data_IF_609207654465
#
_entry.id   IF_609207654465
#
_cell.length_a   1.000
_cell.length_b   1.000
_cell.length_c   1.000
_cell.angle_alpha   90.00
_cell.angle_beta   90.00
_cell.angle_gamma   90.00
#
_symmetry.space_group_name_H-M   'P 1'
#
loop_
_entity.id
_entity.type
_entity.pdbx_description
1 polymer ?
#
# COMPACT_ATOMS: atom_id res chain seq x y z
N UNK A 1 54.49 28.56 56.84
CA UNK A 1 53.12 29.47 56.14
C UNK A 1 51.81 28.63 55.90
N UNK A 2 51.01 29.56 56.16
CA UNK A 2 49.34 29.97 55.89
C UNK A 2 48.79 27.79 56.32
N UNK A 3 47.83 28.87 57.00
CA UNK A 3 46.37 28.33 57.49
C UNK A 3 45.32 28.88 57.56
N UNK A 4 43.99 28.81 57.03
CA UNK A 4 43.07 27.65 57.42
C UNK A 4 42.32 27.42 56.43
N UNK A 5 41.21 26.97 56.74
CA UNK A 5 40.13 26.45 57.70
C UNK A 5 38.90 25.71 57.01
N UNK A 6 38.36 24.35 57.52
CA UNK A 6 36.92 24.15 58.11
C UNK A 6 36.13 23.82 56.44
N UNK A 7 35.04 23.06 56.49
CA UNK A 7 33.73 22.88 57.55
C UNK A 7 32.84 22.00 56.33
N UNK A 8 32.37 20.68 56.80
CA UNK A 8 31.65 19.67 58.05
C UNK A 8 31.30 18.39 57.19
N UNK A 9 31.88 17.26 57.91
CA UNK A 9 30.93 16.33 58.91
C UNK A 9 29.37 15.89 58.60
N UNK A 10 29.05 15.18 58.71
CA UNK A 10 29.40 13.54 59.38
C UNK A 10 28.07 12.32 58.87
N UNK A 11 28.65 11.10 58.88
CA UNK A 11 27.96 10.18 59.61
C UNK A 11 26.23 9.95 58.52
N UNK A 12 26.17 8.78 58.08
CA UNK A 12 26.02 7.06 59.22
C UNK A 12 24.85 6.74 59.36
N UNK A 13 24.08 5.86 58.83
CA UNK A 13 23.51 4.32 59.08
C UNK A 13 22.43 3.88 60.37
N UNK A 14 22.36 3.26 60.32
CA UNK A 14 21.24 2.22 59.29
C UNK A 14 19.86 1.35 60.29
N UNK A 15 18.95 0.60 59.25
CA UNK A 15 18.77 -0.42 59.84
C UNK A 15 17.35 -1.24 59.23
N UNK A 16 17.29 -2.82 59.05
CA UNK A 16 16.12 -3.54 59.07
C UNK A 16 15.06 -3.11 58.52
N UNK A 17 14.25 -3.38 57.26
CA UNK A 17 13.27 -4.71 57.36
C UNK A 17 13.20 -6.18 57.38
N UNK A 18 12.43 -6.87 57.25
CA UNK A 18 12.47 -8.38 57.38
C UNK A 18 11.09 -9.43 57.36
N UNK A 19 11.11 -10.09 57.14
CA UNK A 19 10.14 -11.11 56.94
C UNK A 19 9.13 -10.52 55.38
N UNK A 20 8.36 -11.20 54.18
CA UNK A 20 8.46 -12.66 54.26
C UNK A 20 6.73 -13.67 54.49
N UNK A 21 6.06 -13.35 53.47
CA UNK A 21 5.18 -14.38 52.93
C UNK A 21 4.22 -14.67 51.64
N UNK A 22 3.43 -15.32 50.78
CA UNK A 22 3.04 -15.28 50.28
C UNK A 22 1.26 -15.16 50.05
N UNK A 23 0.54 -15.05 48.81
CA UNK A 23 -0.99 -15.66 48.88
C UNK A 23 -2.14 -14.81 48.37
N UNK A 24 -3.22 -14.75 47.56
CA UNK A 24 -4.12 -14.60 47.61
C UNK A 24 -4.50 -13.28 46.57
N UNK A 25 -5.53 -14.04 45.55
CA UNK A 25 -6.74 -13.32 44.65
C UNK A 25 -7.02 -12.19 45.26
N UNK A 26 -7.77 -11.56 44.06
CA UNK A 26 -8.96 -10.63 44.60
C UNK A 26 -9.19 -9.60 43.96
N UNK A 27 -9.11 -9.39 42.63
CA UNK A 27 -9.94 -8.14 41.92
C UNK A 27 -10.88 -8.68 40.91
N UNK A 28 -11.93 -7.64 41.44
CA UNK A 28 -13.59 -8.20 41.42
C UNK A 28 -13.76 -7.79 39.49
N UNK A 29 -14.69 -8.80 39.01
CA UNK A 29 -15.33 -8.96 37.77
C UNK A 29 -16.26 -8.02 37.43
N UNK A 30 -16.27 -6.86 36.58
CA UNK A 30 -17.51 -6.38 36.59
C UNK A 30 -17.61 -5.75 34.97
N UNK A 31 -17.96 -7.12 33.77
CA UNK A 31 -18.37 -6.77 32.81
C UNK A 31 -19.63 -6.06 32.82
N UNK A 32 -20.20 -5.06 32.10
CA UNK A 32 -21.21 -4.36 31.85
C UNK A 32 -22.44 -5.45 31.06
N UNK A 33 -23.49 -5.66 31.29
CA UNK A 33 -24.58 -6.42 30.84
C UNK A 33 -25.05 -5.14 29.26
N UNK A 34 -25.07 -5.94 28.35
CA UNK A 34 -26.02 -5.21 27.71
C UNK A 34 -27.54 -6.52 27.11
N UNK A 35 -29.00 -5.82 27.49
CA UNK A 35 -30.12 -6.85 27.32
C UNK A 35 -30.80 -6.18 25.74
N UNK A 36 -31.29 -7.02 25.42
CA UNK A 36 -32.35 -6.89 24.24
C UNK A 36 -31.67 -6.70 22.93
N UNK A 37 -31.99 -7.02 22.10
CA UNK A 37 -32.00 -7.37 20.65
C UNK A 37 -32.99 -8.20 20.16
N UNK A 38 -34.53 -7.79 19.86
CA UNK A 38 -35.56 -8.62 19.51
C UNK A 38 -35.36 -9.02 17.70
N UNK A 39 -35.70 -10.34 17.80
CA UNK A 39 -35.30 -10.82 15.84
C UNK A 39 -36.66 -10.77 15.37
N UNK A 40 -36.15 -10.02 14.04
CA UNK A 40 -37.64 -10.00 13.02
C UNK A 40 -37.22 -10.70 12.12
N UNK A 41 -37.67 -12.12 12.44
CA UNK A 41 -38.07 -12.82 11.46
C UNK A 41 -38.71 -12.13 9.87
N UNK A 42 -38.20 -12.22 9.08
CA UNK A 42 -39.02 -12.58 7.61
C UNK A 42 -38.93 -13.31 6.86
N UNK A 43 -38.67 -14.61 6.74
CA UNK A 43 -38.32 -15.28 5.10
C UNK A 43 -39.75 -14.76 4.06
N UNK A 44 -39.12 -15.00 2.99
CA UNK A 44 -40.00 -15.86 1.49
C UNK A 44 -40.11 -14.21 -0.03
N UNK A 45 -39.00 -15.15 -0.54
CA UNK A 45 -39.60 -14.76 -1.76
C UNK A 45 -38.67 -15.49 -2.91
N UNK A 46 -38.80 -17.21 -3.32
CA UNK A 46 -38.37 -17.84 -3.89
C UNK A 46 -39.14 -17.33 -5.82
N UNK A 47 -38.59 -17.09 -6.66
CA UNK A 47 -38.43 -18.07 -7.85
C UNK A 47 -38.69 -17.62 -9.19
N UNK A 48 -38.26 -18.33 -10.44
CA UNK A 48 -38.06 -17.99 -11.51
C UNK A 48 -36.95 -16.63 -12.28
N UNK A 49 -36.42 -17.10 -13.18
CA UNK A 49 -36.66 -18.07 -14.21
C UNK A 49 -35.11 -19.11 -14.41
N UNK A 50 -35.49 -19.82 -15.32
CA UNK A 50 -34.44 -20.91 -15.33
C UNK A 50 -34.46 -21.56 -17.14
N UNK A 51 -33.76 -22.33 -17.57
CA UNK A 51 -33.02 -22.42 -19.22
C UNK A 51 -32.85 -21.27 -20.07
N UNK A 52 -32.10 -21.75 -21.20
CA UNK A 52 -31.01 -22.98 -21.02
C UNK A 52 -30.38 -22.82 -22.66
N UNK A 53 -28.98 -23.78 -22.51
CA UNK A 53 -28.03 -24.34 -23.89
C UNK A 53 -27.30 -23.12 -24.61
N UNK A 54 -26.41 -23.50 -24.92
CA UNK A 54 -25.32 -23.37 -25.96
C UNK A 54 -25.56 -24.16 -26.97
N UNK A 55 -24.22 -24.31 -27.98
CA UNK A 55 -23.49 -23.96 -27.56
C UNK A 55 -22.49 -23.19 -29.41
N UNK A 56 -21.48 -23.35 -29.49
CA UNK A 56 -20.71 -22.44 -30.97
C UNK A 56 -20.41 -21.33 -30.33
N UNK A 57 -19.20 -20.31 -31.31
CA UNK A 57 -18.20 -21.03 -31.20
C UNK A 57 -17.36 -20.31 -32.55
N UNK A 58 -16.21 -19.92 -32.37
CA UNK A 58 -15.23 -19.11 -32.45
C UNK A 58 -15.02 -17.57 -33.52
N UNK A 59 -14.57 -16.66 -32.59
CA UNK A 59 -14.02 -15.95 -33.52
C UNK A 59 -12.71 -14.57 -32.28
N UNK A 60 -11.84 -14.84 -32.73
CA UNK A 60 -10.69 -14.29 -31.59
C UNK A 60 -11.36 -12.34 -32.13
N UNK A 61 -11.34 -11.58 -30.77
CA UNK A 61 -11.37 -10.20 -31.61
C UNK A 61 -10.02 -9.67 -30.49
N UNK A 62 -9.13 -9.31 -30.77
CA UNK A 62 -7.98 -8.51 -30.12
C UNK A 62 -8.57 -7.12 -29.92
N UNK A 63 -8.14 -6.76 -28.63
CA UNK A 63 -7.93 -5.71 -28.20
C UNK A 63 -6.81 -5.18 -27.71
N UNK A 64 -6.01 -4.26 -28.37
CA UNK A 64 -5.02 -3.44 -27.99
C UNK A 64 -5.39 -2.41 -27.28
N UNK A 65 -4.28 -2.46 -25.49
CA UNK A 65 -4.31 -1.42 -24.96
C UNK A 65 -4.10 -0.37 -25.49
N UNK A 66 -5.49 0.74 -24.97
CA UNK A 66 -4.92 2.18 -25.30
C UNK A 66 -4.93 3.10 -23.66
N UNK A 67 -4.65 2.85 -23.11
CA UNK A 67 -4.44 3.80 -21.92
C UNK A 67 -3.75 5.61 -22.84
N UNK A 68 -4.81 5.97 -23.06
CA UNK A 68 -4.68 7.33 -23.92
C UNK A 68 -6.12 8.31 -23.58
N UNK A 69 -6.49 8.97 -23.29
CA UNK A 69 -7.58 9.58 -22.36
C UNK A 69 -8.70 10.35 -23.27
N UNK A 70 -9.95 10.05 -23.22
CA UNK A 70 -11.20 9.86 -23.92
C UNK A 70 -11.85 11.32 -22.74
N UNK A 71 -12.11 12.24 -23.29
CA UNK A 71 -12.80 13.44 -22.83
C UNK A 71 -14.36 12.90 -23.69
N UNK A 72 -14.83 12.82 -22.69
CA UNK A 72 -16.84 12.80 -23.13
C UNK A 72 -17.48 13.81 -21.86
N UNK A 73 -18.19 14.69 -22.70
CA UNK A 73 -18.73 15.44 -22.02
C UNK A 73 -20.57 15.42 -22.53
N UNK A 74 -21.46 15.07 -21.06
CA UNK A 74 -22.77 15.50 -21.28
C UNK A 74 -23.26 16.45 -20.10
N UNK A 75 -23.80 17.47 -19.82
CA UNK A 75 -25.55 17.43 -19.48
C UNK A 75 -26.13 16.51 -18.21
N UNK A 76 -26.27 17.21 -17.39
CA UNK A 76 -26.69 16.62 -16.25
C UNK A 76 -28.04 16.50 -15.89
N UNK A 77 -28.71 15.85 -14.87
CA UNK A 77 -30.25 16.11 -14.12
C UNK A 77 -29.90 16.13 -12.62
N UNK A 78 -31.06 16.78 -11.79
CA UNK A 78 -30.53 16.36 -10.47
C UNK A 78 -31.63 15.75 -10.03
N UNK A 79 -31.13 15.02 -8.83
CA UNK A 79 -32.28 14.21 -8.04
C UNK A 79 -31.35 14.00 -7.06
N UNK A 80 -31.95 14.18 -5.44
CA UNK A 80 -31.05 14.06 -4.55
C UNK A 80 -31.01 12.64 -3.26
N UNK A 81 -30.43 12.46 -2.83
CA UNK A 81 -30.25 11.16 -1.93
C UNK A 81 -29.57 9.57 -2.17
N UNK A 82 -28.06 10.24 -2.39
CA UNK A 82 -27.59 9.18 -2.35
C UNK A 82 -25.75 9.59 -2.35
N UNK A 83 -25.25 9.36 -1.60
CA UNK A 83 -23.69 9.43 -1.89
C UNK A 83 -23.02 8.31 -2.40
N UNK A 84 -23.27 8.93 -3.81
CA UNK A 84 -22.55 7.78 -4.78
C UNK A 84 -20.94 7.60 -4.29
N UNK A 85 -20.23 6.25 -4.51
CA UNK A 85 -18.64 5.98 -4.33
C UNK A 85 -18.55 6.58 -5.85
N UNK A 86 -17.99 8.02 -6.31
CA UNK A 86 -17.51 8.34 -7.47
C UNK A 86 -16.57 8.86 -7.54
N UNK A 87 -15.76 9.67 -8.35
CA UNK A 87 -14.17 10.36 -8.72
C UNK A 87 -14.65 11.62 -7.51
N UNK A 88 -14.07 12.11 -6.60
CA UNK A 88 -13.69 13.37 -6.19
C UNK A 88 -13.58 14.54 -7.13
N UNK A 89 -14.55 15.29 -7.09
CA UNK A 89 -14.73 16.64 -7.81
C UNK A 89 -14.50 17.61 -7.13
N UNK A 90 -13.10 17.45 -5.75
CA UNK A 90 -12.88 18.71 -5.14
C UNK A 90 -11.43 19.43 -5.69
N UNK A 91 -11.13 20.63 -5.62
CA UNK A 91 -9.84 21.24 -6.44
C UNK A 91 -8.83 20.51 -6.00
N UNK A 92 -7.79 20.65 -7.05
CA UNK A 92 -6.17 19.74 -6.18
C UNK A 92 -5.30 20.72 -5.09
N UNK A 93 -5.53 20.18 -3.90
CA UNK A 93 -4.94 20.69 -2.97
C UNK A 93 -3.68 21.49 -2.62
N UNK A 94 -2.74 20.72 -3.67
CA UNK A 94 -1.26 20.77 -3.51
C UNK A 94 -0.88 20.77 -4.92
N UNK A 95 -0.11 20.73 -5.52
CA UNK A 95 0.94 21.25 -6.98
C UNK A 95 2.02 20.66 -6.73
N UNK A 96 2.57 20.69 -5.64
CA UNK A 96 3.97 20.49 -6.05
C UNK A 96 4.77 19.53 -4.85
N UNK A 97 6.07 18.47 -4.73
CA UNK A 97 6.29 17.77 -4.20
C UNK A 97 6.91 18.73 -2.64
N UNK A 98 7.22 19.81 -3.00
CA UNK A 98 7.63 20.41 -1.55
C UNK A 98 6.02 20.82 -0.85
N UNK A 99 5.27 20.86 -1.36
CA UNK A 99 3.37 20.62 0.03
C UNK A 99 4.06 19.67 0.94
N UNK A 100 4.86 18.56 0.55
CA UNK A 100 4.90 17.17 1.76
C UNK A 100 5.87 17.70 2.74
N UNK A 101 5.99 16.35 3.65
CA UNK A 101 7.07 15.99 3.88
C UNK A 101 7.51 14.76 3.39
N UNK A 102 8.85 14.71 3.53
CA UNK A 102 9.61 13.33 2.50
C UNK A 102 10.43 12.56 3.31
N UNK A 103 11.27 12.04 2.76
CA UNK A 103 12.28 11.16 3.45
C UNK A 103 13.71 11.63 4.02
N UNK A 104 14.07 13.31 3.94
CA UNK A 104 14.45 14.11 4.48
C UNK A 104 14.10 14.65 5.76
N UNK A 105 12.87 14.59 6.05
CA UNK A 105 12.36 15.24 7.25
C UNK A 105 11.68 14.30 8.55
N UNK A 106 12.09 13.11 7.84
CA UNK A 106 11.52 11.64 8.58
C UNK A 106 11.94 11.55 9.45
N UNK A 107 13.94 11.32 9.31
CA UNK A 107 15.11 11.14 9.57
C UNK A 107 15.23 9.29 9.80
N UNK A 108 14.35 8.85 9.08
CA UNK A 108 14.67 7.22 8.89
C UNK A 108 15.79 7.17 8.95
N UNK A 109 15.99 5.49 10.08
CA UNK A 109 17.23 4.42 10.23
C UNK A 109 16.66 3.21 10.20
N UNK A 110 17.80 2.55 9.18
CA UNK A 110 17.19 0.86 9.28
C UNK A 110 17.76 0.13 10.33
N UNK A 111 18.12 0.63 11.52
CA UNK A 111 18.15 0.26 12.68
C UNK A 111 16.89 0.17 13.42
N UNK A 112 16.08 0.81 13.35
CA UNK A 112 14.39 1.83 13.78
C UNK A 112 13.72 0.47 12.91
N UNK A 113 13.88 0.15 11.62
CA UNK A 113 13.07 -0.54 10.44
C UNK A 113 12.69 -2.05 11.18
N UNK A 114 11.82 -2.59 10.99
CA UNK A 114 11.31 -3.66 11.39
C UNK A 114 10.33 -4.55 10.48
N UNK A 115 10.17 -5.47 9.88
CA UNK A 115 8.88 -5.63 8.79
C UNK A 115 7.70 -5.62 9.50
N UNK A 116 7.28 -6.45 10.55
CA UNK A 116 5.96 -6.80 11.38
C UNK A 116 6.04 -5.89 12.70
N UNK A 117 4.45 -5.61 12.73
CA UNK A 117 4.29 -4.35 13.83
C UNK A 117 2.76 -4.02 14.01
N UNK A 118 2.77 -3.41 14.46
CA UNK A 118 1.24 -2.92 14.18
C UNK A 118 1.32 -0.84 14.82
N UNK A 119 0.79 -0.12 13.72
CA UNK A 119 0.27 1.22 14.12
C UNK A 119 -1.34 1.09 14.41
N UNK A 120 -1.30 1.77 15.48
CA UNK A 120 -3.20 1.89 15.74
C UNK A 120 -4.45 1.56 14.97
N UNK A 121 -4.24 2.83 14.21
CA UNK A 121 -5.01 2.80 12.34
C UNK A 121 -4.58 2.32 11.37
N UNK A 122 -3.22 1.75 11.48
CA UNK A 122 -3.18 0.61 10.38
C UNK A 122 -3.89 -0.67 10.73
N UNK A 123 -3.79 -1.43 9.45
CA UNK A 123 -3.81 -2.79 9.70
C UNK A 123 -1.99 -3.95 9.89
N UNK A 124 -2.44 -4.48 10.98
CA UNK A 124 -1.22 -5.18 11.89
C UNK A 124 -0.32 -5.88 10.29
N UNK A 125 0.65 -5.60 9.97
CA UNK A 125 1.18 -6.39 9.48
C UNK A 125 2.41 -7.33 10.00
N UNK A 126 1.06 -8.23 10.43
CA UNK A 126 1.51 -9.71 10.61
C UNK A 126 1.58 -10.81 9.93
N UNK A 127 2.14 -11.55 9.76
CA UNK A 127 1.62 -12.88 9.12
C UNK A 127 0.77 -13.26 9.00
N UNK A 128 -0.31 -13.60 7.75
CA UNK A 128 -1.68 -14.15 7.79
C UNK A 128 -2.88 -13.26 8.53
N UNK A 129 -1.93 -11.85 8.34
CA UNK A 129 -3.24 -11.00 8.57
C UNK A 129 -4.02 -10.58 6.98
N UNK A 130 -5.57 -10.62 6.97
CA UNK A 130 -6.31 -10.62 5.64
C UNK A 130 -7.22 -9.75 5.84
N UNK A 131 -7.65 -9.04 4.64
CA UNK A 131 -8.65 -8.38 4.01
C UNK A 131 -9.53 -8.61 3.01
N UNK A 132 -10.73 -7.58 3.02
CA UNK A 132 -11.00 -7.49 1.78
C UNK A 132 -11.95 -6.24 1.66
N UNK A 133 -11.73 -5.79 0.47
CA UNK A 133 -12.59 -4.61 0.08
C UNK A 133 -13.26 -4.90 -1.27
N UNK A 134 -14.59 -4.64 -1.36
CA UNK A 134 -15.76 -4.84 -2.36
C UNK A 134 -16.15 -2.96 -3.14
N UNK A 135 -16.20 -3.19 -4.05
CA UNK A 135 -16.67 -1.63 -4.75
C UNK A 135 -17.80 -2.27 -6.00
N UNK A 136 -19.26 -3.01 -5.56
CA UNK A 136 -19.90 -3.30 -6.51
C UNK A 136 -20.36 -2.49 -7.54
N UNK A 137 -19.94 -1.53 -7.30
CA UNK A 137 -20.34 -0.02 -8.23
C UNK A 137 -19.22 0.60 -8.97
N UNK A 138 -18.43 -0.17 -9.29
CA UNK A 138 -16.83 0.55 -9.64
C UNK A 138 -17.46 0.32 -11.70
N UNK A 139 -16.61 1.10 -12.40
CA UNK A 139 -17.23 1.06 -13.45
C UNK A 139 -16.81 0.30 -14.58
N UNK A 140 -15.64 -0.82 -14.26
CA UNK A 140 -15.59 -1.88 -15.14
C UNK A 140 -16.00 -3.21 -15.22
N UNK A 141 -17.17 -3.04 -13.59
CA UNK A 141 -17.89 -4.40 -13.27
C UNK A 141 -17.31 -4.78 -11.78
N UNK A 142 -18.18 -6.23 -10.96
CA UNK A 142 -18.05 -6.11 -9.73
C UNK A 142 -16.58 -5.59 -9.16
N UNK A 143 -16.04 -4.79 -8.65
CA UNK A 143 -14.41 -4.44 -8.57
C UNK A 143 -14.46 -5.31 -6.80
N UNK A 144 -13.18 -6.07 -6.84
CA UNK A 144 -12.92 -6.50 -5.19
C UNK A 144 -11.47 -6.60 -5.43
N UNK A 145 -11.01 -6.32 -4.08
CA UNK A 145 -9.52 -6.36 -3.28
C UNK A 145 -9.46 -7.33 -2.16
N UNK A 146 -8.26 -8.64 -2.66
CA UNK A 146 -8.10 -9.32 -1.44
C UNK A 146 -6.07 -8.93 -0.68
N UNK A 147 -5.85 -8.30 0.22
CA UNK A 147 -5.07 -8.08 0.80
C UNK A 147 -4.68 -8.73 2.01
N UNK A 148 -3.34 -9.83 1.63
CA UNK A 148 -2.83 -10.57 2.35
C UNK A 148 -1.17 -10.49 3.20
N UNK A 149 -0.61 -10.24 3.91
CA UNK A 149 0.45 -10.31 4.65
C UNK A 149 1.15 -11.50 4.85
N UNK A 150 1.88 -11.39 4.25
CA UNK A 150 2.76 -12.82 3.68
C UNK A 150 3.65 -13.39 4.87
N UNK A 151 4.83 -14.29 5.10
CA UNK A 151 5.33 -14.79 5.92
C UNK A 151 6.79 -14.60 5.11
N UNK A 152 6.86 -14.17 4.61
CA UNK A 152 7.78 -13.61 3.79
C UNK A 152 7.97 -12.63 3.60
N UNK A 153 9.72 -12.02 3.62
CA UNK A 153 10.37 -10.98 3.99
C UNK A 153 11.12 -10.55 2.97
N UNK A 154 11.15 -8.98 2.40
CA UNK A 154 12.68 -8.86 1.12
C UNK A 154 13.48 -7.71 1.83
N UNK A 155 14.25 -7.84 1.57
CA UNK A 155 15.75 -7.16 1.64
C UNK A 155 15.75 -5.91 1.36
N UNK A 156 16.40 -5.07 2.00
CA UNK A 156 16.52 -3.54 1.25
C UNK A 156 18.15 -3.14 1.98
N UNK A 157 18.33 -2.38 1.06
CA UNK A 157 19.91 -1.62 1.48
C UNK A 157 19.65 -0.34 0.65
N UNK A 158 19.37 0.83 1.58
CA UNK A 158 18.89 2.07 0.88
C UNK A 158 20.70 2.99 1.34
N UNK A 159 20.99 3.05 0.00
CA UNK A 159 22.21 4.72 0.59
C UNK A 159 21.60 5.49 1.50
N UNK A 160 22.32 5.94 2.53
CA UNK A 160 22.09 6.88 3.42
C UNK A 160 21.22 6.39 4.52
N UNK A 161 21.05 5.46 4.27
CA UNK A 161 19.42 4.50 5.33
C UNK A 161 20.04 3.35 5.99
N UNK A 162 20.63 2.49 5.33
CA UNK A 162 21.56 1.29 5.76
C UNK A 162 20.64 0.42 5.11
N UNK A 163 20.69 -0.98 6.10
CA UNK A 163 20.31 -2.29 5.42
C UNK A 163 19.17 -2.55 6.83
N UNK A 164 18.00 -3.23 5.94
CA UNK A 164 16.99 -3.55 6.84
C UNK A 164 15.89 -5.05 5.81
N UNK A 165 14.85 -4.82 6.67
CA UNK A 165 13.88 -6.05 5.92
C UNK A 165 12.65 -5.60 5.93
N UNK A 166 11.68 -5.65 5.13
CA UNK A 166 10.17 -5.50 4.82
C UNK A 166 9.53 -6.46 4.98
N UNK A 167 8.09 -6.07 5.39
CA UNK A 167 7.35 -7.19 5.24
C UNK A 167 6.65 -7.25 3.58
N UNK A 168 6.18 -8.91 3.25
CA UNK A 168 5.84 -7.99 1.49
C UNK A 168 4.44 -8.43 1.83
N UNK A 169 3.56 -7.37 1.41
CA UNK A 169 2.15 -7.32 1.17
C UNK A 169 1.75 -7.98 -0.25
N UNK A 170 0.82 -9.19 -0.32
CA UNK A 170 0.25 -9.28 -1.20
C UNK A 170 -1.03 -8.59 -1.62
N UNK A 171 -1.48 -7.73 -2.55
CA UNK A 171 -2.67 -7.12 -3.14
C UNK A 171 -3.00 -8.61 -4.70
N UNK A 172 -4.48 -9.01 -4.24
CA UNK A 172 -4.95 -9.51 -5.71
C UNK A 172 -6.20 -8.67 -6.24
N UNK A 173 -6.57 -8.04 -7.31
CA UNK A 173 -7.93 -7.40 -7.80
C UNK A 173 -8.63 -8.72 -8.78
N UNK A 174 -9.91 -8.69 -8.39
CA UNK A 174 -10.78 -9.05 -9.39
C UNK A 174 -11.88 -8.16 -9.52
N UNK A 175 -12.11 -8.53 -11.37
CA UNK A 175 -13.56 -8.18 -11.55
C UNK A 175 -14.16 -9.16 -11.91
N UNK A 176 -15.24 -9.05 -11.71
CA UNK A 176 -16.75 -9.86 -11.59
C UNK A 176 -16.25 -11.37 -11.08
N UNK A 177 -15.13 -11.47 -10.45
CA UNK A 177 -14.39 -12.38 -9.94
C UNK A 177 -13.47 -13.08 -10.66
N UNK A 178 -13.11 -12.37 -11.81
CA UNK A 178 -11.77 -13.18 -12.83
C UNK A 178 -10.48 -11.87 -11.85
N UNK A 179 -9.47 -12.66 -11.28
CA UNK A 179 -8.68 -11.98 -11.45
C UNK A 179 -7.91 -11.19 -12.54
N UNK A 180 -7.81 -9.92 -12.35
CA UNK A 180 -7.02 -9.52 -13.01
C UNK A 180 -5.86 -8.38 -13.04
N UNK A 181 -5.21 -8.31 -11.86
CA UNK A 181 -4.23 -7.95 -11.25
C UNK A 181 -3.52 -8.26 -10.05
N UNK A 182 -2.20 -8.60 -9.44
CA UNK A 182 -1.53 -8.88 -8.48
C UNK A 182 -0.27 -7.68 -8.52
N UNK A 183 -0.60 -7.48 -6.86
CA UNK A 183 0.79 -7.16 -6.63
C UNK A 183 1.55 -7.01 -5.34
N UNK A 184 2.70 -6.75 -5.00
CA UNK A 184 3.38 -7.33 -3.97
C UNK A 184 4.15 -6.04 -3.54
N UNK A 185 4.05 -5.52 -2.46
CA UNK A 185 3.93 -4.21 -1.33
C UNK A 185 4.85 -4.53 -0.70
N UNK A 186 5.91 -3.67 -0.80
CA UNK A 186 6.95 -3.80 0.78
C UNK A 186 6.98 -2.44 1.89
N UNK A 187 6.28 -3.05 3.03
CA UNK A 187 5.83 -2.34 3.45
C UNK A 187 6.56 -2.61 5.33
N UNK A 188 7.20 -1.28 5.87
CA UNK A 188 7.62 -1.76 6.77
C UNK A 188 7.66 -0.64 8.55
N UNK A 189 7.55 -1.39 9.31
CA UNK A 189 7.46 0.25 10.72
C UNK A 189 8.19 0.57 11.36
N UNK A 190 8.59 1.81 11.59
CA UNK A 190 9.61 2.21 12.52
C UNK A 190 9.07 1.81 13.91
N UNK A 191 9.78 1.50 14.72
CA UNK A 191 9.66 0.84 15.99
C UNK A 191 9.74 1.87 17.61
N UNK A 192 10.16 3.33 16.88
CA UNK A 192 10.53 4.15 17.52
C UNK A 192 8.91 5.25 17.30
N UNK A 193 8.90 5.40 16.05
CA UNK A 193 7.72 6.10 15.89
C UNK A 193 6.35 5.71 15.91
N UNK A 194 6.31 4.06 15.79
CA UNK A 194 5.25 3.87 15.03
C UNK A 194 4.74 4.10 13.85
N UNK A 195 5.51 4.83 12.87
CA UNK A 195 5.14 4.97 11.36
C UNK A 195 5.36 3.76 10.78
N UNK A 196 4.66 3.94 9.40
CA UNK A 196 4.42 2.55 8.89
C UNK A 196 4.90 3.30 6.86
N UNK A 197 6.30 2.51 6.63
CA UNK A 197 6.57 3.32 5.72
C UNK A 197 5.71 1.89 4.43
N UNK A 198 6.46 2.46 3.02
CA UNK A 198 6.32 1.73 1.63
C UNK A 198 7.42 2.57 1.54
N UNK A 199 8.33 0.81 1.10
CA UNK A 199 9.50 1.38 0.35
C UNK A 199 9.73 0.40 -0.97
N UNK A 200 8.12 0.43 -1.86
CA UNK A 200 8.11 -0.23 -2.94
C UNK A 200 6.90 -1.01 -3.43
N UNK A 201 6.63 -1.57 -4.56
CA UNK A 201 5.57 -2.20 -5.38
C UNK A 201 6.04 -3.28 -6.71
N UNK A 202 5.69 -4.78 -6.98
CA UNK A 202 5.71 -4.71 -8.12
C UNK A 202 4.36 -5.42 -8.44
N UNK A 203 4.10 -5.29 -9.52
CA UNK A 203 2.38 -5.56 -9.98
C UNK A 203 2.94 -6.25 -11.74
N UNK A 204 1.56 -6.95 -11.67
CA UNK A 204 1.32 -7.53 -12.79
C UNK A 204 -0.16 -7.99 -12.83
N UNK A 205 -0.36 -7.57 -14.24
CA UNK A 205 -2.06 -7.69 -14.91
C UNK A 205 -2.16 -8.78 -15.52
N UNK A 206 -3.02 -9.75 -15.59
CA UNK A 206 -3.33 -10.75 -15.78
C UNK A 206 -4.12 -11.14 -17.03
N UNK A 207 -3.50 -11.46 -18.16
CA UNK A 207 -3.39 -11.83 -19.31
C UNK A 207 -3.57 -13.53 -19.64
N UNK A 208 -5.24 -13.06 -20.37
CA UNK A 208 -5.92 -14.95 -20.05
C UNK A 208 -4.94 -15.94 -19.07
N UNK A 209 -5.01 -15.41 -17.73
CA UNK A 209 -4.11 -16.12 -16.61
C UNK A 209 -3.08 -16.12 -16.16
N UNK A 210 -2.24 -15.40 -17.51
CA UNK A 210 -0.96 -15.26 -17.29
C UNK A 210 -0.27 -13.94 -16.80
N UNK A 211 0.66 -13.89 -16.25
CA UNK A 211 1.35 -12.76 -15.07
C UNK A 211 1.73 -11.74 -16.83
N UNK A 212 1.75 -10.13 -16.91
CA UNK A 212 2.28 -9.48 -17.75
C UNK A 212 2.43 -8.44 -16.88
N UNK A 213 4.28 -8.51 -16.75
CA UNK A 213 4.76 -7.22 -15.62
C UNK A 213 3.64 -5.39 -16.14
N UNK A 214 3.28 -5.22 -15.36
CA UNK A 214 2.93 -3.89 -14.91
C UNK A 214 3.61 -2.63 -14.47
N UNK A 215 4.53 -2.53 -13.85
CA UNK A 215 5.36 -2.18 -13.35
C UNK A 215 6.10 -2.25 -11.97
N UNK A 216 7.16 -1.51 -11.50
CA UNK A 216 7.73 -1.35 -10.72
C UNK A 216 8.45 0.11 -10.12
N UNK A 217 8.19 0.25 -8.59
CA UNK A 217 9.41 0.93 -8.17
C UNK A 217 10.15 0.43 -6.63
N UNK A 218 11.13 1.08 -6.28
CA UNK A 218 11.57 0.29 -5.20
C UNK A 218 12.47 1.06 -4.49
N UNK A 219 11.96 1.75 -3.38
CA UNK A 219 12.94 3.54 -2.49
C UNK A 219 14.86 2.54 -2.46
N UNK A 220 15.43 3.47 -3.08
CA UNK A 220 16.91 3.27 -3.10
C UNK A 220 17.57 3.11 -4.83
N UNK A 221 16.51 2.59 -5.25
CA UNK A 221 16.47 2.27 -6.86
C UNK A 221 16.12 3.82 -7.91
N UNK A 222 16.81 4.01 -9.42
CA UNK A 222 16.42 4.67 -10.29
C UNK A 222 14.90 3.94 -10.71
N UNK A 223 13.74 5.19 -10.61
CA UNK A 223 12.51 5.48 -10.98
C UNK A 223 13.00 6.29 -12.31
N UNK A 224 12.21 6.84 -13.68
CA UNK A 224 12.78 7.57 -14.05
C UNK A 224 13.82 8.16 -14.32
N UNK A 225 13.61 10.11 -13.67
CA UNK A 225 15.11 10.86 -13.39
C UNK A 225 15.57 10.64 -12.30
N UNK A 226 14.83 10.41 -11.39
CA UNK A 226 15.34 9.99 -9.91
C UNK A 226 15.67 8.93 -8.96
N UNK A 227 16.24 8.92 -8.09
CA UNK A 227 15.95 7.84 -7.49
C UNK A 227 14.49 8.12 -6.13
N UNK A 228 14.14 6.44 -6.46
CA UNK A 228 12.92 6.60 -5.67
C UNK A 228 13.25 6.50 -3.70
N UNK A 229 12.31 7.59 -3.04
CA UNK A 229 12.60 7.25 -1.87
C UNK A 229 11.69 6.57 -0.95
N UNK A 230 11.45 5.83 0.06
CA UNK A 230 10.40 5.23 1.03
C UNK A 230 9.19 6.49 1.02
N UNK A 231 8.02 5.98 0.89
CA UNK A 231 6.47 6.93 1.14
C UNK A 231 6.27 6.70 2.82
N UNK A 232 5.78 7.25 3.19
CA UNK A 232 5.07 7.45 4.25
C UNK A 232 3.84 7.32 4.22
N UNK A 233 3.07 5.86 4.85
CA UNK A 233 1.48 5.38 4.41
C UNK A 233 0.56 5.67 5.68
N UNK A 234 1.10 5.22 6.98
CA UNK A 234 0.55 6.00 8.04
C UNK A 234 1.08 6.22 9.15
N UNK A 235 1.64 7.52 9.47
CA UNK A 235 2.15 7.90 10.86
C UNK A 235 1.75 7.83 11.73
N UNK A 236 2.99 7.16 12.85
CA UNK A 236 2.30 6.95 14.38
C UNK A 236 1.50 8.06 15.10
N UNK A 237 1.58 8.95 15.23
CA UNK A 237 0.55 9.62 15.35
C UNK A 237 0.21 10.89 14.17
N UNK A 238 -1.68 10.74 14.43
CA UNK A 238 -2.35 11.45 13.18
C UNK A 238 -2.50 12.81 13.49
N UNK A 239 -1.99 13.70 13.22
CA UNK A 239 -2.39 15.15 12.79
C UNK A 239 -3.12 15.75 11.53
N UNK A 240 -4.25 16.27 11.78
CA UNK A 240 -5.06 16.77 11.11
C UNK A 240 -4.56 18.08 10.58
N UNK A 241 -4.39 18.04 8.93
CA UNK A 241 -3.59 19.19 8.27
C UNK A 241 -2.00 18.37 7.94
N UNK A 242 -1.82 17.13 9.15
CA UNK A 242 -0.48 17.16 7.99
C UNK A 242 -0.40 16.34 7.07
N UNK A 243 0.67 16.71 6.04
CA UNK A 243 0.94 15.87 4.64
C UNK A 243 2.30 15.22 4.58
N UNK A 244 2.27 14.44 4.01
CA UNK A 244 3.61 13.45 3.83
C UNK A 244 2.96 12.99 2.24
N UNK A 245 4.58 12.65 1.61
CA UNK A 245 4.40 11.97 0.01
C UNK A 245 4.16 10.36 0.77
N UNK A 246 2.96 9.56 0.08
CA UNK A 246 2.96 8.41 0.10
C UNK A 246 3.60 7.40 -1.09
N UNK A 247 3.61 7.66 -2.33
CA UNK A 247 4.86 7.19 -3.20
C UNK A 247 5.78 7.91 -3.45
N UNK A 248 7.01 7.43 -3.49
CA UNK A 248 8.02 8.38 -3.04
C UNK A 248 9.15 8.15 -4.92
N UNK A 249 8.72 7.50 -6.01
CA UNK A 249 8.99 6.90 -6.73
C UNK A 249 8.67 8.25 -8.23
N UNK A 250 9.16 8.06 -9.40
CA UNK A 250 8.44 9.04 -10.69
C UNK A 250 7.72 9.34 -11.02
N UNK A 251 6.87 7.80 -10.94
CA UNK A 251 5.47 7.42 -11.75
C UNK A 251 4.58 7.78 -11.26
N UNK A 252 4.17 7.58 -10.11
CA UNK A 252 3.30 6.96 -8.72
C UNK A 252 3.39 8.40 -8.02
N UNK A 253 4.11 9.62 -8.33
CA UNK A 253 4.38 10.56 -7.52
C UNK A 253 2.56 11.10 -7.24
N UNK A 254 2.60 11.18 -5.45
CA UNK A 254 1.65 11.30 -5.29
C UNK A 254 1.87 11.24 -3.06
N UNK A 255 0.69 12.17 -2.91
CA UNK A 255 0.90 12.41 -1.33
C UNK A 255 -0.62 12.78 -0.38
N UNK A 256 -0.19 12.64 0.94
CA UNK A 256 -1.37 12.02 1.76
C UNK A 256 -1.44 13.52 2.61
N UNK A 257 -2.89 13.74 2.57
CA UNK A 257 -3.23 14.59 3.57
C UNK A 257 -4.33 14.40 4.70
N UNK A 258 -3.71 14.20 6.07
CA UNK A 258 -4.54 13.89 7.30
C UNK A 258 -5.68 14.92 7.46
N UNK A 259 -7.18 14.62 6.67
CA UNK A 259 -8.60 15.47 6.84
C UNK A 259 -8.84 15.39 7.92
N UNK A 260 -9.66 14.32 8.61
CA UNK A 260 -10.21 14.49 9.99
C UNK A 260 -9.98 13.07 10.91
N UNK A 261 -10.88 13.32 11.98
CA UNK A 261 -10.71 12.81 12.82
C UNK A 261 -12.26 12.41 13.50
N UNK A 262 -12.03 11.40 14.30
CA UNK A 262 -13.70 11.20 15.14
C UNK A 262 -14.38 10.46 14.36
N UNK A 263 -14.24 10.10 12.99
CA UNK A 263 -15.30 9.11 12.22
C UNK A 263 -16.11 7.98 13.04
N UNK A 264 -17.18 8.01 12.34
CA UNK A 264 -18.02 6.86 12.72
C UNK A 264 -18.73 6.28 11.36
N UNK A 265 -18.32 4.74 10.98
CA UNK A 265 -18.31 4.57 9.72
C UNK A 265 -18.84 3.33 9.46
N UNK A 266 -20.17 2.72 8.84
CA UNK A 266 -20.59 1.97 8.84
C UNK A 266 -20.37 1.27 7.34
N UNK A 267 -19.88 -0.01 7.07
CA UNK A 267 -19.60 -0.76 6.36
C UNK A 267 -19.65 -2.10 6.09
N UNK A 268 -20.41 -3.18 5.18
CA UNK A 268 -20.89 -4.44 5.18
C UNK A 268 -19.87 -5.51 6.69
N UNK A 269 -18.24 -5.01 7.15
CA UNK A 269 -17.85 -5.63 8.16
C UNK A 269 -18.11 -5.37 9.42
N UNK A 270 -19.08 -4.14 9.44
CA UNK A 270 -19.39 -3.69 10.93
C UNK A 270 -19.50 -1.92 10.77
N UNK A 271 -20.08 -1.56 12.24
CA UNK A 271 -19.64 -0.27 12.24
C UNK A 271 -18.47 -0.13 12.96
N UNK A 272 -17.48 1.20 12.60
CA UNK A 272 -16.28 1.50 13.61
C UNK A 272 -16.52 2.90 14.24
N UNK A 273 -15.65 3.03 14.96
CA UNK A 273 -15.49 4.43 15.57
C UNK A 273 -14.42 4.95 15.82
N UNK A 274 -14.06 6.53 16.03
CA UNK A 274 -12.88 6.90 16.26
C UNK A 274 -12.35 7.37 14.77
N UNK A 275 -12.31 6.68 13.62
CA UNK A 275 -11.73 7.02 12.36
C UNK A 275 -11.01 7.89 12.00
N UNK A 276 -10.64 7.96 11.10
CA UNK A 276 -9.63 9.25 10.53
C UNK A 276 -10.00 9.20 9.11
N UNK A 277 -10.09 10.40 8.15
CA UNK A 277 -10.00 10.21 7.03
C UNK A 277 -8.90 10.82 6.21
N UNK A 278 -7.83 10.28 5.75
CA UNK A 278 -6.81 10.85 4.88
C UNK A 278 -7.24 10.40 3.36
N UNK A 279 -6.86 12.13 2.90
CA UNK A 279 -6.50 11.91 1.15
C UNK A 279 -5.64 12.11 0.87
N UNK A 280 -5.49 11.06 -0.52
CA UNK A 280 -4.56 10.82 -1.44
C UNK A 280 -4.63 11.14 -2.51
N UNK A 281 -3.83 12.22 -3.00
CA UNK A 281 -3.77 12.87 -4.74
C UNK A 281 -2.54 13.04 -5.50
N UNK A 282 -2.53 12.94 -6.53
CA UNK A 282 -1.38 12.34 -7.68
C UNK A 282 -0.68 13.48 -7.64
N UNK A 283 0.35 13.78 -7.96
CA UNK A 283 0.94 15.14 -8.22
C UNK A 283 1.62 14.58 -9.86
N UNK A 284 1.06 14.15 -10.20
CA UNK A 284 1.18 13.93 -11.90
C UNK A 284 -0.01 14.17 -12.91
N UNK A 285 -1.41 13.35 -12.35
CA UNK A 285 -2.20 13.60 -12.53
C UNK A 285 -3.07 14.30 -11.24
N UNK A 286 -3.32 15.48 -10.92
CA UNK A 286 -3.81 16.51 -10.05
C UNK A 286 -5.13 16.17 -9.74
N UNK A 287 -6.32 15.45 -10.61
CA UNK A 287 -7.66 15.64 -10.30
C UNK A 287 -7.52 14.00 -9.77
N UNK A 288 -6.86 12.98 -9.83
CA UNK A 288 -6.72 11.32 -9.25
C UNK A 288 -6.58 11.92 -7.89
N UNK A 289 -7.93 11.71 -6.96
CA UNK A 289 -8.37 12.36 -5.42
C UNK A 289 -8.88 11.06 -4.74
N UNK A 290 -8.48 10.21 -4.25
CA UNK A 290 -9.28 9.46 -3.10
C UNK A 290 -9.03 9.83 -1.45
N UNK A 291 -10.04 9.86 -1.06
CA UNK A 291 -10.31 9.47 0.48
C UNK A 291 -10.46 8.60 1.02
N UNK A 292 -9.53 7.98 1.80
CA UNK A 292 -9.52 6.64 2.71
C UNK A 292 -10.02 6.70 3.73
N UNK A 293 -10.62 5.92 4.90
CA UNK A 293 -11.48 5.63 6.40
C UNK A 293 -10.46 4.63 6.82
N UNK A 294 -9.83 4.96 7.92
CA UNK A 294 -8.71 4.15 8.26
C UNK A 294 -9.35 4.36 9.43
N UNK A 295 -9.64 3.16 10.10
CA UNK A 295 -10.38 2.98 11.86
C UNK A 295 -9.15 1.79 12.64
N UNK A 296 -9.06 2.50 14.04
CA UNK A 296 -8.73 1.35 14.65
C UNK A 296 -8.34 0.20 14.51
N UNK A 297 -7.39 -0.98 14.82
CA UNK A 297 -7.16 -2.27 14.97
C UNK A 297 -7.44 -2.80 13.44
N UNK A 298 -8.08 -2.07 12.62
CA UNK A 298 -8.37 -2.83 11.10
C UNK A 298 -7.94 -1.99 10.27
N UNK A 299 -7.39 -0.94 10.15
CA UNK A 299 -6.43 0.13 8.73
C UNK A 299 -7.86 0.80 8.30
N UNK A 300 -7.55 0.45 6.72
CA UNK A 300 -8.74 0.74 5.91
C UNK A 300 -10.17 0.23 6.02
N UNK A 301 -10.89 0.81 6.54
CA UNK A 301 -12.74 0.12 6.41
C UNK A 301 -13.49 0.87 4.97
N UNK A 302 -13.30 1.54 4.27
CA UNK A 302 -13.41 2.28 2.94
C UNK A 302 -12.35 3.00 2.25
N UNK A 303 -12.56 3.01 1.05
CA UNK A 303 -12.04 3.88 0.26
C UNK A 303 -12.68 3.98 -0.98
N UNK A 304 -12.80 5.58 -1.72
CA UNK A 304 -13.09 5.87 -2.67
C UNK A 304 -12.84 4.66 -4.52
N UNK A 305 -11.56 4.56 -4.52
CA UNK A 305 -11.33 3.70 -5.46
C UNK A 305 -11.45 2.49 -5.14
N UNK A 306 -11.38 1.45 -3.99
CA UNK A 306 -11.60 0.03 -4.10
C UNK A 306 -12.66 -0.35 -2.75
N UNK A 307 -13.63 0.89 -2.63
CA UNK A 307 -14.83 -0.17 -1.96
C UNK A 307 -15.07 0.05 -0.56
N UNK A 308 -15.65 -0.78 0.02
CA UNK A 308 -15.57 -0.76 1.57
C UNK A 308 -15.45 -2.32 2.04
N UNK A 309 -14.98 -2.49 3.08
CA UNK A 309 -14.50 -4.10 3.99
C UNK A 309 -15.56 -4.61 3.81
N UNK A 310 -15.40 -5.69 3.37
CA UNK A 310 -16.28 -6.75 3.96
C UNK A 310 -15.71 -7.65 4.67
N UNK A 311 -14.37 -7.97 4.67
CA UNK A 311 -13.85 -9.18 5.57
C UNK A 311 -12.96 -8.91 6.29
N UNK A 312 -12.12 -9.27 7.67
CA UNK A 312 -11.15 -8.94 7.93
C UNK A 312 -10.53 -9.83 9.21
N UNK A 313 -9.60 -10.68 9.60
CA UNK A 313 -9.33 -11.56 10.76
C UNK A 313 -8.66 -10.62 11.47
N UNK A 314 -8.80 -9.25 11.44
CA UNK A 314 -8.42 -8.11 13.09
C UNK A 314 -9.30 -7.85 13.54
N UNK A 315 -10.75 -8.31 13.21
CA UNK A 315 -11.82 -8.55 13.65
C UNK A 315 -12.17 -9.39 14.84
N UNK A 316 -13.01 -8.99 15.99
CA UNK A 316 -13.82 -10.27 16.86
C UNK A 316 -14.29 -11.85 16.30
N UNK A 317 -13.58 -12.47 16.51
CA UNK A 317 -14.49 -14.08 16.30
C UNK A 317 -15.70 -14.30 16.36
N UNK A 318 -16.13 -13.63 16.73
CA UNK A 318 -17.75 -13.45 16.80
C UNK A 318 -18.34 -12.80 16.39
N UNK A 319 -17.52 -11.64 15.61
CA UNK A 319 -17.92 -11.23 14.01
C UNK A 319 -17.93 -12.12 12.87
N UNK A 320 -19.11 -12.42 11.94
CA UNK A 320 -19.29 -13.40 10.96
C UNK A 320 -18.02 -12.63 9.89
N UNK A 321 -17.90 -11.41 9.68
CA UNK A 321 -16.65 -10.92 9.08
C UNK A 321 -15.56 -10.95 9.33
N UNK A 322 -15.21 -11.95 10.26
CA UNK A 322 -13.93 -12.66 10.67
C UNK A 322 -13.45 -13.78 9.98
N UNK A 323 -14.34 -14.10 9.35
CA UNK A 323 -14.03 -15.23 8.57
C UNK A 323 -13.13 -15.08 6.93
N UNK A 324 -12.11 -15.13 6.78
CA UNK A 324 -11.43 -14.74 5.96
C UNK A 324 -10.79 -16.16 5.34
N UNK A 325 -11.56 -17.22 5.82
CA UNK A 325 -11.34 -18.76 4.75
C UNK A 325 -11.61 -18.09 3.71
N UNK A 326 -12.28 -17.67 2.85
CA UNK A 326 -12.33 -17.09 1.50
C UNK A 326 -11.27 -16.86 0.96
N UNK A 327 -10.71 -15.99 1.90
CA UNK A 327 -9.62 -15.15 1.18
C UNK A 327 -8.55 -15.76 1.17
N UNK A 328 -7.66 -15.80 -0.49
CA UNK A 328 -7.10 -16.70 -0.72
C UNK A 328 -7.65 -18.41 -1.48
N UNK A 329 -9.24 -18.43 -1.85
CA UNK A 329 -9.26 -19.88 -2.63
C UNK A 329 -9.27 -19.61 -3.82
N UNK A 330 -8.90 -18.29 -4.53
CA UNK A 330 -8.41 -18.53 -6.11
C UNK A 330 -6.85 -18.28 -5.93
N UNK A 331 -6.10 -18.93 -4.45
CA UNK A 331 -4.29 -18.56 -4.72
C UNK A 331 -4.51 -19.73 -5.14
N UNK A 332 -4.31 -20.88 -5.55
CA UNK A 332 -4.32 -22.64 -5.84
C UNK A 332 -3.76 -22.81 -7.22
N UNK A 333 -2.88 -21.35 -7.98
CA UNK A 333 -1.87 -21.90 -8.71
C UNK A 333 -1.02 -20.32 -7.96
N UNK A 334 -0.16 -20.78 -7.58
CA UNK A 334 1.35 -19.73 -6.94
C UNK A 334 1.99 -19.86 -8.46
N UNK A 335 2.25 -18.61 -8.98
CA UNK A 335 2.52 -18.29 -9.85
C UNK A 335 4.23 -18.80 -9.73
N UNK A 336 4.65 -20.30 -10.69
CA UNK A 336 5.48 -20.94 -11.40
C UNK A 336 6.29 -19.45 -11.68
N UNK A 337 6.56 -18.10 -11.55
CA UNK A 337 7.26 -17.39 -12.11
C UNK A 337 7.59 -16.41 -10.98
N UNK A 338 9.23 -16.84 -10.34
CA UNK A 338 9.65 -15.76 -9.97
C UNK A 338 9.68 -14.53 -10.63
N UNK A 339 9.65 -13.52 -10.24
CA UNK A 339 9.25 -12.01 -10.95
C UNK A 339 11.15 -12.12 -11.07
N UNK A 340 11.28 -11.41 -12.48
CA UNK A 340 12.80 -10.82 -12.63
C UNK A 340 12.78 -9.35 -11.51
N UNK A 341 12.93 -9.57 -10.21
CA UNK A 341 13.30 -8.60 -9.60
C UNK A 341 14.57 -7.55 -9.96
N UNK A 342 14.89 -6.77 -10.52
CA UNK A 342 15.82 -5.60 -10.87
C UNK A 342 17.30 -6.76 -9.93
N UNK A 343 18.17 -7.42 -10.59
CA UNK A 343 19.85 -7.91 -9.79
C UNK A 343 20.39 -6.60 -10.50
N UNK A 344 20.05 -6.20 -11.35
CA UNK A 344 21.15 -4.72 -11.96
C UNK A 344 20.25 -3.77 -11.66
N UNK A 345 20.60 -2.28 -10.86
CA UNK A 345 19.80 -1.21 -10.85
C UNK A 345 20.03 -0.49 -12.23
N UNK A 346 19.10 0.69 -12.08
CA UNK A 346 18.77 1.56 -13.49
C UNK A 346 20.41 2.13 -13.26
N UNK A 347 21.01 2.68 -12.04
CA UNK A 347 22.26 2.80 -11.89
C UNK A 347 23.52 2.44 -12.85
N UNK A 348 23.17 0.86 -12.55
CA UNK A 348 24.52 -0.12 -13.03
C UNK A 348 23.75 -0.23 -14.51
N UNK A 349 22.63 -0.03 -14.98
CA UNK A 349 22.31 0.10 -16.54
C UNK A 349 22.17 0.93 -16.95
N UNK A 350 22.48 2.54 -16.42
CA UNK A 350 22.74 3.37 -17.27
C UNK A 350 24.14 3.51 -17.70
N UNK A 351 25.10 3.06 -16.50
CA UNK A 351 26.56 2.74 -16.71
C UNK A 351 27.07 1.72 -18.12
N UNK A 352 26.07 0.91 -18.17
CA UNK A 352 26.04 0.04 -18.96
C UNK A 352 25.89 0.57 -20.51
N UNK A 353 24.69 1.18 -20.26
CA UNK A 353 24.00 2.22 -21.70
C UNK A 353 25.22 2.76 -22.25
N UNK A 354 25.47 4.05 -21.19
CA UNK A 354 26.73 4.97 -21.71
C UNK A 354 27.89 4.01 -21.97
N UNK A 355 27.97 3.41 -22.14
CA UNK A 355 29.75 2.68 -22.49
C UNK A 355 28.92 2.25 -23.87
N UNK A 356 27.62 1.94 -24.36
CA UNK A 356 27.57 1.81 -25.29
C UNK A 356 27.46 2.88 -26.18
N UNK A 357 26.64 3.72 -25.76
CA UNK A 357 26.45 5.00 -26.63
C UNK A 357 26.36 5.85 -26.24
N UNK A 358 27.72 7.04 -26.31
CA UNK A 358 27.78 7.96 -25.23
C UNK A 358 27.21 8.77 -26.10
N UNK A 359 26.25 9.86 -24.70
CA UNK A 359 25.93 10.78 -24.94
C UNK A 359 24.86 11.66 -23.44
N UNK A 360 23.96 12.01 -23.39
CA UNK A 360 23.46 12.45 -22.13
C UNK A 360 21.93 11.82 -21.73
N UNK A 361 21.69 11.04 -20.90
CA UNK A 361 20.49 10.14 -20.38
C UNK A 361 19.62 10.85 -20.33
N UNK A 362 18.24 11.25 -21.01
CA UNK A 362 17.22 11.85 -20.43
C UNK A 362 15.73 10.99 -19.93
N UNK A 363 16.20 9.91 -20.03
CA UNK A 363 15.18 8.68 -19.40
C UNK A 363 15.71 7.22 -18.49
N UNK A 364 15.22 6.96 -17.13
CA UNK A 364 15.49 5.66 -17.43
C UNK A 364 14.20 4.74 -16.62
N UNK A 365 13.63 3.33 -17.39
CA UNK A 365 12.38 3.10 -17.75
C UNK A 365 12.09 1.93 -17.52
N UNK A 366 11.66 0.71 -16.25
CA UNK A 366 10.98 -0.51 -16.84
C UNK A 366 10.54 -0.63 -17.60
N UNK A 367 10.42 -1.00 -18.85
CA UNK A 367 9.59 -1.89 -20.25
C UNK A 367 9.65 -3.30 -19.89
N UNK A 368 8.84 -3.71 -21.10
CA UNK A 368 8.80 -5.25 -21.64
C UNK A 368 8.98 -4.93 -23.22
N UNK A 369 10.17 -4.88 -23.58
CA UNK A 369 11.17 -4.38 -24.65
C UNK A 369 11.32 -6.25 -25.03
N UNK A 370 11.13 -6.67 -26.47
CA UNK A 370 11.45 -7.79 -27.05
C UNK A 370 11.01 -8.98 -26.33
N UNK A 371 9.74 -9.09 -25.56
CA UNK A 371 9.34 -10.33 -25.03
C UNK A 371 10.34 -10.31 -23.31
N UNK A 372 11.32 -9.22 -23.18
CA UNK A 372 11.59 -9.31 -22.02
C UNK A 372 11.76 -8.13 -20.71
N UNK A 373 11.65 -8.09 -19.74
CA UNK A 373 11.49 -6.34 -18.83
C UNK A 373 13.13 -6.22 -19.17
N UNK A 374 13.13 -5.01 -19.45
CA UNK A 374 14.88 -4.56 -19.86
C UNK A 374 14.53 -2.99 -19.14
N UNK A 375 15.52 -2.47 -18.37
CA UNK A 375 15.72 -0.62 -18.87
C UNK A 375 16.08 -0.36 -20.12
N UNK A 376 15.38 0.25 -20.46
CA UNK A 376 14.94 1.33 -21.24
C UNK A 376 16.18 2.52 -20.82
N UNK A 377 16.80 3.21 -21.12
CA UNK A 377 18.09 3.96 -21.25
C UNK A 377 17.66 4.73 -22.11
N UNK A 378 16.92 5.96 -22.19
CA UNK A 378 16.91 6.93 -23.29
C UNK A 378 17.91 7.98 -23.47
N UNK A 379 18.47 8.15 -24.32
CA UNK A 379 20.22 8.55 -24.59
C UNK A 379 19.72 9.66 -25.79
N UNK A 380 19.98 11.04 -25.31
CA UNK A 380 20.29 12.01 -26.00
C UNK A 380 21.86 12.12 -26.64
N UNK A 381 21.83 11.77 -27.53
CA UNK A 381 23.37 11.81 -28.85
C UNK A 381 23.54 13.32 -28.86
N UNK A 382 24.87 13.40 -29.31
CA UNK A 382 25.32 14.58 -29.84
C UNK A 382 25.16 14.91 -31.43
N UNK A 383 24.37 13.77 -32.03
CA UNK A 383 24.39 13.84 -33.81
C UNK A 383 22.99 13.49 -34.39
N UNK A 384 22.83 11.97 -33.54
CA UNK A 384 21.96 10.97 -33.91
C UNK A 384 20.75 11.19 -33.65
N UNK A 385 19.86 12.08 -33.30
CA UNK A 385 19.25 11.93 -31.96
C UNK A 385 18.70 11.54 -30.49
N UNK A 386 17.61 11.28 -29.86
CA UNK A 386 18.02 10.49 -28.84
C UNK A 386 17.15 8.91 -28.73
N UNK A 387 18.24 7.92 -28.23
CA UNK A 387 18.68 6.43 -28.79
C UNK A 387 18.42 5.62 -27.25
N UNK A 388 17.58 4.74 -27.33
CA UNK A 388 17.44 3.74 -26.55
C UNK A 388 18.36 2.95 -26.29
N UNK A 389 18.75 2.28 -25.13
CA UNK A 389 19.13 1.18 -24.93
C UNK A 389 18.53 -0.07 -24.25
N UNK A 390 18.43 -1.07 -24.60
CA UNK A 390 17.76 -2.23 -23.78
C UNK A 390 18.56 -3.04 -23.23
N UNK A 391 18.71 -2.34 -21.70
CA UNK A 391 19.69 -3.30 -20.71
C UNK A 391 18.71 -4.24 -19.87
N UNK A 392 19.34 -5.65 -19.78
CA UNK A 392 18.58 -7.16 -19.28
C UNK A 392 18.51 -6.77 -17.82
N UNK A 393 17.06 -6.30 -17.07
CA UNK A 393 17.05 -6.14 -15.38
C UNK A 393 17.87 -7.18 -14.73
N UNK A 394 18.12 -8.91 -15.13
CA UNK A 394 18.57 -9.59 -14.10
C UNK A 394 19.97 -9.94 -14.84
N UNK A 395 20.39 -9.46 -16.13
CA UNK A 395 21.84 -10.10 -16.41
C UNK A 395 23.07 -8.45 -16.39
N UNK A 396 22.58 -7.89 -16.98
CA UNK A 396 23.00 -6.53 -17.57
C UNK A 396 23.56 -6.45 -18.84
N UNK A 397 22.79 -7.40 -19.81
CA UNK A 397 23.36 -7.68 -21.22
C UNK A 397 22.31 -6.55 -21.91
N UNK A 398 22.91 -5.63 -22.84
CA UNK A 398 21.88 -5.04 -23.87
C UNK A 398 21.44 -6.09 -24.94
N UNK A 399 20.16 -6.05 -25.18
CA UNK A 399 19.17 -7.14 -25.56
C UNK A 399 18.80 -5.78 -26.75
N UNK A 400 19.19 -4.86 -26.56
CA UNK A 400 18.50 -3.80 -28.28
C UNK A 400 19.57 -2.73 -27.81
N UNK A 401 18.69 -1.62 -29.21
CA UNK A 401 19.41 -0.28 -29.41
C UNK A 401 18.15 0.14 -30.13
N UNK A 402 17.73 1.35 -30.31
CA UNK A 402 16.55 1.79 -31.04
C UNK A 402 17.48 2.74 -31.51
#
# INVERSE_FOLDING_TARGET
MNQPARNIRSAQRPYRAKNSATLGDGWPDRRPQLEGIEMFDKQGLERQVKTASGPSGRLARWRAALMAGGVLTAVGFTLAGGAVAGEIKDEPRFKHRQDFSSLRDWNLKAENIIPHGANPLYYPIVPGHKHVHERPDHPDGKYRKETVVLDSTEDFDIAGIGKFKTAVVQEEEYIDGVLTQRALNWFALDKTTNSVYAFGEVSWEIDEGKPVFAGTWRAGELDGDVVAEPGLLMPGTFTVGGRYLFDGGSVNLGGSENMETGIEMTVPAGTFKNCVRVREQGLRELHDITDKIWCPVVGVVADTSDGKLIVSNALPKDNPAADVSSVGKLRDKPLKYTPPVAKVSGDQATKIALAEIPGKVTSVKIERKKGKNVYVVEIQTPKDGEKDVFVDIESGKIVGTD
#
